data_IF_299986192764
#
_entry.id   IF_299986192764
#
_cell.length_a   1.000
_cell.length_b   1.000
_cell.length_c   1.000
_cell.angle_alpha   90.00
_cell.angle_beta   90.00
_cell.angle_gamma   90.00
#
_symmetry.space_group_name_H-M   'P 1'
#
loop_
_entity.id
_entity.type
_entity.pdbx_description
1 polymer ?
#
# COMPACT_ATOMS: atom_id res chain seq x y z
N UNK A 1 -17.68 -10.41 1.10
CA UNK A 1 -17.01 -11.50 -0.04
C UNK A 1 -16.45 -10.55 -1.30
N UNK A 2 -15.19 -9.69 -0.61
CA UNK A 2 -14.20 -8.74 -1.04
C UNK A 2 -13.26 -9.63 -0.70
N UNK A 3 -12.56 -10.37 -0.97
CA UNK A 3 -11.70 -11.28 -0.45
C UNK A 3 -10.41 -10.97 -1.35
N UNK A 4 -10.52 -10.38 -2.65
CA UNK A 4 -9.81 -9.93 -3.95
C UNK A 4 -9.31 -8.96 -3.15
N UNK A 5 -10.05 -7.61 -3.19
CA UNK A 5 -9.90 -6.55 -3.24
C UNK A 5 -8.49 -6.07 -2.03
N UNK A 6 -8.62 -6.93 -1.13
CA UNK A 6 -6.51 -6.59 -0.39
C UNK A 6 -5.68 -6.89 -0.48
N UNK A 7 -5.69 -7.82 -1.83
CA UNK A 7 -4.52 -8.72 -2.40
C UNK A 7 -4.41 -7.63 -3.69
N UNK A 8 -5.29 -7.21 -4.39
CA UNK A 8 -4.86 -6.48 -5.94
C UNK A 8 -4.49 -4.89 -4.80
N UNK A 9 -5.04 -4.63 -3.95
CA UNK A 9 -4.49 -3.64 -3.86
C UNK A 9 -3.06 -3.32 -3.38
N UNK A 10 -2.45 -4.55 -2.49
CA UNK A 10 -1.11 -4.80 -2.11
C UNK A 10 -0.31 -4.64 -3.22
N UNK A 11 -0.60 -5.80 -4.15
CA UNK A 11 0.11 -5.96 -5.61
C UNK A 11 0.38 -4.54 -6.10
N UNK A 12 -0.81 -3.64 -6.57
CA UNK A 12 -0.60 -2.26 -7.00
C UNK A 12 0.06 -1.34 -6.21
N UNK A 13 0.40 -1.32 -5.11
CA UNK A 13 1.10 -0.68 -4.18
C UNK A 13 2.72 -0.98 -4.40
N UNK A 14 2.87 -2.63 -4.47
CA UNK A 14 4.64 -3.06 -4.46
C UNK A 14 5.19 -2.91 -6.13
N UNK A 15 4.12 -3.29 -6.68
CA UNK A 15 4.34 -3.01 -8.50
C UNK A 15 4.01 -2.06 -8.62
N UNK A 16 3.01 -1.51 -9.01
CA UNK A 16 2.56 -0.15 -9.69
C UNK A 16 3.13 1.53 -9.30
N UNK A 17 2.45 1.47 -8.18
CA UNK A 17 3.24 2.54 -7.36
C UNK A 17 4.74 2.72 -6.94
N UNK A 18 5.35 1.47 -6.06
CA UNK A 18 6.11 2.13 -5.30
C UNK A 18 7.56 1.47 -6.82
N UNK A 19 7.56 0.51 -7.49
CA UNK A 19 8.40 0.08 -8.75
C UNK A 19 8.30 0.72 -10.13
N UNK A 20 7.16 1.31 -10.72
CA UNK A 20 6.94 1.74 -11.67
C UNK A 20 6.76 3.14 -12.16
N UNK A 21 6.33 3.68 -10.59
CA UNK A 21 6.23 5.30 -10.40
C UNK A 21 7.20 5.94 -9.90
N UNK A 22 8.05 4.86 -9.22
CA UNK A 22 9.28 5.33 -8.24
C UNK A 22 8.58 6.24 -7.40
N UNK A 23 7.61 6.12 -6.52
CA UNK A 23 6.71 6.78 -5.47
C UNK A 23 7.26 5.94 -4.23
N UNK A 24 8.16 6.86 -3.10
CA UNK A 24 8.80 6.45 -1.76
C UNK A 24 6.94 6.22 -1.43
N UNK A 25 6.89 4.98 -0.94
CA UNK A 25 5.48 4.64 -0.18
C UNK A 25 5.86 4.29 1.91
N UNK A 26 5.53 4.84 2.50
CA UNK A 26 5.38 4.53 3.59
C UNK A 26 4.92 3.49 4.02
N UNK A 27 4.85 2.52 4.71
CA UNK A 27 4.10 1.14 5.02
C UNK A 27 4.58 1.52 7.08
N UNK A 28 3.20 1.51 7.57
CA UNK A 28 3.10 1.85 9.24
C UNK A 28 2.13 0.47 9.72
N UNK A 29 2.55 -0.57 10.46
CA UNK A 29 1.90 -1.35 11.13
C UNK A 29 1.21 -0.39 12.31
N UNK A 30 -0.15 -0.25 12.57
CA UNK A 30 -1.07 0.73 13.35
C UNK A 30 -2.00 -0.48 14.25
N UNK A 31 -1.63 -0.54 15.29
CA UNK A 31 -2.32 -1.48 16.23
C UNK A 31 -3.59 -1.53 16.24
N UNK A 32 -5.23 -2.48 16.25
CA UNK A 32 -5.68 -2.48 15.92
C UNK A 32 -6.49 -2.43 14.34
N UNK A 33 -5.73 -1.63 13.16
CA UNK A 33 -6.15 -1.33 12.18
C UNK A 33 -5.74 -2.33 10.73
N UNK A 34 -4.41 -2.70 11.29
CA UNK A 34 -3.51 -3.18 10.31
C UNK A 34 -2.36 -2.14 9.58
N UNK A 35 -2.07 -3.00 8.61
CA UNK A 35 -0.85 -2.04 7.66
C UNK A 35 -1.59 -0.73 6.55
N UNK A 36 -0.92 0.14 7.26
CA UNK A 36 -1.51 1.61 6.44
C UNK A 36 -0.35 1.69 5.65
N UNK A 37 -0.24 1.95 4.42
CA UNK A 37 0.29 2.61 3.28
C UNK A 37 0.15 4.48 3.35
N UNK A 38 1.34 5.02 2.96
CA UNK A 38 0.94 6.34 2.98
C UNK A 38 1.71 6.70 1.88
N UNK A 39 1.45 7.73 0.96
CA UNK A 39 2.50 9.05 0.43
C UNK A 39 3.20 9.60 1.26
N UNK A 40 4.50 10.23 1.21
CA UNK A 40 5.15 11.10 2.04
C UNK A 40 4.31 12.47 1.62
N UNK A 41 4.49 13.22 2.46
CA UNK A 41 3.90 14.72 2.61
C UNK A 41 4.48 15.20 1.56
N UNK A 42 4.29 16.08 0.56
CA UNK A 42 4.73 16.94 -0.81
C UNK A 42 5.75 18.04 0.03
#
# INVERSE_FOLDING_TARGET
MLSWQPHTVRGAISGALKKRLGLVIAAKKIDGRGTVYKLPDA
#
